data_IF_208193021489
#
_entry.id   IF_208193021489
#
_cell.length_a   1.000
_cell.length_b   1.000
_cell.length_c   1.000
_cell.angle_alpha   90.00
_cell.angle_beta   90.00
_cell.angle_gamma   90.00
#
_symmetry.space_group_name_H-M   'P 1'
#
loop_
_entity.id
_entity.type
_entity.pdbx_description
1 polymer ?
#
# COMPACT_ATOMS: atom_id res chain seq x y z
N UNK A 1 31.86 8.97 20.77
CA UNK A 1 30.34 8.63 20.47
C UNK A 1 30.21 9.64 19.70
N UNK A 2 30.21 9.22 18.00
CA UNK A 2 30.04 10.19 16.66
C UNK A 2 28.50 9.60 16.54
N UNK A 3 27.43 10.69 16.63
CA UNK A 3 26.01 10.66 15.70
C UNK A 3 26.14 10.14 14.55
N UNK A 4 25.33 9.07 14.65
CA UNK A 4 25.06 8.52 13.77
C UNK A 4 23.63 9.69 12.34
N UNK A 5 24.57 10.69 11.75
CA UNK A 5 23.43 11.01 10.59
C UNK A 5 22.82 10.45 9.46
N UNK A 6 21.97 10.12 10.07
CA UNK A 6 21.00 9.14 8.93
C UNK A 6 20.79 10.42 8.14
N UNK A 7 21.70 9.41 7.15
CA UNK A 7 21.88 10.78 5.52
C UNK A 7 20.54 10.14 4.94
N UNK A 8 19.84 11.38 4.53
CA UNK A 8 17.92 11.28 4.16
C UNK A 8 18.21 10.67 2.74
N UNK A 9 17.77 9.29 3.40
CA UNK A 9 17.64 8.46 2.12
C UNK A 9 16.70 9.08 1.17
N UNK A 10 17.48 8.86 0.01
CA UNK A 10 16.64 9.21 -1.45
C UNK A 10 15.25 8.96 -1.91
N UNK A 11 14.35 10.20 -1.08
CA UNK A 11 12.84 10.15 -1.56
C UNK A 11 12.99 10.88 -3.01
N UNK A 12 13.19 9.66 -3.89
CA UNK A 12 12.11 10.03 -4.76
C UNK A 12 10.82 10.42 -4.65
N UNK A 13 10.50 11.55 -5.47
CA UNK A 13 9.10 12.29 -5.36
C UNK A 13 8.06 10.67 -5.35
N UNK A 14 7.59 10.32 -3.88
CA UNK A 14 6.31 9.48 -4.01
C UNK A 14 5.42 9.73 -4.77
N UNK A 15 5.40 8.81 -6.04
CA UNK A 15 4.71 9.32 -7.16
C UNK A 15 2.94 9.50 -6.30
N UNK A 16 2.47 10.96 -7.05
CA UNK A 16 1.22 10.80 -5.87
C UNK A 16 -0.20 9.83 -5.73
N UNK A 17 -0.09 8.94 -6.73
CA UNK A 17 -1.10 7.68 -6.61
C UNK A 17 -0.36 7.15 -5.40
N UNK A 18 0.41 6.48 -5.33
CA UNK A 18 1.37 6.13 -4.40
C UNK A 18 1.09 6.60 -2.78
N UNK A 19 1.43 8.10 -2.72
CA UNK A 19 0.82 8.32 -1.83
C UNK A 19 -0.36 8.56 -1.13
N UNK A 20 -1.47 8.83 -2.02
CA UNK A 20 -2.88 8.39 -1.96
C UNK A 20 -2.66 6.80 -1.43
N UNK A 21 -2.54 5.77 -1.75
CA UNK A 21 -3.01 5.02 -1.18
C UNK A 21 -2.24 5.02 0.15
N UNK A 22 -1.06 5.29 0.65
CA UNK A 22 -0.87 5.15 1.44
C UNK A 22 -1.92 5.54 2.78
N UNK A 23 -2.03 6.78 2.15
CA UNK A 23 -2.92 7.83 3.30
C UNK A 23 -4.38 6.99 3.56
N UNK A 24 -4.87 6.62 2.40
CA UNK A 24 -5.97 5.87 2.23
C UNK A 24 -5.49 4.41 3.43
N UNK A 25 -4.71 3.48 3.13
CA UNK A 25 -4.36 2.49 3.94
C UNK A 25 -4.01 2.95 5.64
N UNK A 26 -3.97 3.81 5.64
CA UNK A 26 -3.56 4.61 7.13
C UNK A 26 -4.74 5.05 7.66
N UNK A 27 -5.69 5.38 7.22
CA UNK A 27 -6.77 5.63 7.28
C UNK A 27 -7.66 5.09 7.90
N UNK A 28 -7.72 3.26 6.70
CA UNK A 28 -8.65 2.47 6.92
C UNK A 28 -7.99 2.00 8.36
N UNK A 29 -6.42 1.65 8.56
CA UNK A 29 -6.25 0.71 9.82
C UNK A 29 -6.92 1.79 11.46
N UNK A 30 -7.01 3.42 11.29
CA UNK A 30 -7.26 3.55 12.52
C UNK A 30 -8.66 3.09 12.60
N UNK A 31 -9.53 3.12 11.04
CA UNK A 31 -10.91 3.23 11.11
C UNK A 31 -11.20 1.92 11.79
N UNK A 32 -10.74 0.73 11.67
CA UNK A 32 -10.77 -0.80 11.90
C UNK A 32 -10.24 -0.94 13.23
N UNK A 33 -9.18 -0.20 14.51
CA UNK A 33 -8.67 -0.42 14.66
C UNK A 33 -7.27 -1.62 14.78
N UNK A 34 -6.91 -1.56 13.57
CA UNK A 34 -5.76 -2.63 13.64
C UNK A 34 -4.84 -2.36 13.33
N UNK A 35 -3.48 -2.94 13.41
CA UNK A 35 -2.08 -2.48 13.45
C UNK A 35 -1.67 -3.16 11.94
N UNK A 36 -0.37 -2.43 11.13
CA UNK A 36 0.08 -2.80 10.20
C UNK A 36 0.72 -3.70 10.51
N UNK A 37 -0.24 -5.03 9.58
CA UNK A 37 0.49 -6.53 9.45
C UNK A 37 -0.02 -6.59 8.03
N UNK A 38 0.43 -8.17 7.72
CA UNK A 38 0.07 -8.47 6.47
C UNK A 38 -1.45 -9.09 6.37
N UNK A 39 -2.45 -9.47 7.15
CA UNK A 39 -3.33 -9.60 7.26
C UNK A 39 -4.05 -8.38 7.09
N UNK A 40 -3.61 -7.19 7.60
CA UNK A 40 -4.26 -6.00 7.73
C UNK A 40 -4.06 -5.47 6.33
N UNK A 41 -3.06 -5.56 5.37
CA UNK A 41 -3.08 -5.25 3.96
C UNK A 41 -3.70 -6.05 3.10
N UNK A 42 -4.22 -7.36 3.27
CA UNK A 42 -5.00 -7.89 2.71
C UNK A 42 -6.08 -7.69 2.79
N UNK A 43 -7.35 -7.56 3.71
CA UNK A 43 -8.34 -7.00 4.30
C UNK A 43 -8.58 -5.40 3.34
N UNK A 44 -7.44 -4.91 3.46
CA UNK A 44 -7.53 -3.48 3.15
C UNK A 44 -7.19 -3.39 1.21
N UNK A 45 -6.80 -4.57 0.76
CA UNK A 45 -6.70 -4.52 -0.63
C UNK A 45 -8.02 -4.59 -1.01
N UNK A 46 -9.02 -6.02 -0.46
CA UNK A 46 -10.26 -6.05 -0.72
C UNK A 46 -10.85 -5.31 -0.48
N UNK A 47 -11.15 -4.76 0.31
CA UNK A 47 -12.40 -3.41 1.17
C UNK A 47 -11.93 -2.21 0.34
N UNK A 48 -10.43 -1.90 -0.10
CA UNK A 48 -9.91 -0.71 -1.30
C UNK A 48 -10.81 -1.33 -2.52
N UNK A 49 -10.38 -2.46 -3.22
CA UNK A 49 -10.99 -2.63 -4.28
C UNK A 49 -12.41 -2.80 -4.14
N UNK A 50 -13.54 -3.14 -3.91
CA UNK A 50 -14.78 -3.07 -3.27
C UNK A 50 -15.20 -1.84 -3.26
N UNK A 51 -14.66 -0.91 -2.47
CA UNK A 51 -15.27 0.93 -2.33
C UNK A 51 -14.93 1.75 -3.62
N UNK A 52 -13.96 1.31 -4.37
CA UNK A 52 -13.63 1.95 -5.94
C UNK A 52 -14.64 2.20 -6.50
N UNK A 53 -15.26 0.97 -6.55
CA UNK A 53 -16.51 0.64 -7.17
C UNK A 53 -15.35 0.32 -8.74
N UNK A 54 -14.45 -0.13 -8.41
CA UNK A 54 -14.37 -0.98 -9.29
C UNK A 54 -15.52 -1.87 -10.16
N UNK A 55 -16.66 -1.54 -11.07
CA UNK A 55 -17.51 -1.99 -11.93
C UNK A 55 -16.53 -2.72 -12.98
N UNK A 56 -15.14 -2.85 -12.84
CA UNK A 56 -13.96 -2.98 -14.06
C UNK A 56 -13.18 -3.70 -13.79
N UNK A 57 -12.87 -5.24 -13.29
CA UNK A 57 -12.13 -5.82 -13.13
C UNK A 57 -12.33 -7.31 -13.44
N UNK A 58 -11.85 -7.26 -14.97
CA UNK A 58 -11.82 -8.89 -16.18
C UNK A 58 -10.67 -9.57 -15.27
N UNK A 59 -10.53 -10.53 -14.95
CA UNK A 59 -9.37 -11.32 -13.81
C UNK A 59 -8.31 -10.97 -14.29
N UNK A 60 -7.89 -10.78 -15.74
CA UNK A 60 -6.01 -9.85 -15.77
C UNK A 60 -5.84 -8.96 -14.99
N UNK A 61 -6.52 -8.03 -15.03
CA UNK A 61 -5.86 -6.99 -14.10
C UNK A 61 -6.19 -7.02 -12.34
N UNK A 62 -6.47 -7.87 -12.52
CA UNK A 62 -6.41 -8.52 -10.90
C UNK A 62 -5.51 -9.30 -10.43
N UNK A 63 -4.52 -10.15 -11.42
CA UNK A 63 -3.36 -10.80 -12.03
C UNK A 63 -2.54 -9.56 -11.82
N UNK A 64 -2.63 -8.75 -12.71
CA UNK A 64 -1.71 -7.71 -12.72
C UNK A 64 -1.18 -6.94 -11.64
N UNK A 65 -2.24 -6.58 -10.91
CA UNK A 65 -2.02 -5.84 -9.41
C UNK A 65 -1.30 -6.62 -8.41
N UNK A 66 -1.49 -8.03 -8.27
CA UNK A 66 -1.05 -9.19 -7.62
C UNK A 66 0.49 -9.38 -8.20
N UNK A 67 1.07 -9.39 -9.21
CA UNK A 67 1.99 -9.22 -9.81
C UNK A 67 3.32 -7.58 -9.10
N UNK A 68 2.50 -6.77 -9.73
CA UNK A 68 3.01 -5.41 -8.96
C UNK A 68 3.53 -5.99 -7.70
N UNK A 69 2.57 -6.45 -6.27
CA UNK A 69 2.44 -6.41 -5.23
C UNK A 69 3.76 -7.13 -4.61
N UNK A 70 3.76 -8.56 -5.36
CA UNK A 70 4.72 -9.11 -5.05
C UNK A 70 6.23 -8.90 -6.01
N UNK A 71 6.16 -7.61 -6.81
CA UNK A 71 7.67 -7.27 -7.11
C UNK A 71 8.02 -6.30 -5.51
N UNK A 72 7.21 -5.65 -4.77
CA UNK A 72 7.61 -5.39 -4.09
C UNK A 72 7.99 -5.92 -2.45
N UNK A 73 7.68 -6.96 -2.47
CA UNK A 73 7.64 -7.81 -1.14
C UNK A 73 8.84 -8.27 -1.04
N UNK A 74 9.92 -8.60 -2.15
CA UNK A 74 11.33 -8.47 -1.63
C UNK A 74 12.63 -7.75 -1.32
N UNK A 75 11.89 -6.78 -0.19
CA UNK A 75 12.33 -5.97 0.52
C UNK A 75 12.47 -6.50 1.92
#
# INVERSE_FOLDING_TARGET
>A
MQNERVNTRNKKPLNHRVSALLAAYQAFLLTKGLVNSEFSRLIFAENYTENLKFKIYDDELKKQLIDELEKFSSF
#
